data_IF_490829141475
#
_entry.id   IF_490829141475
#
_cell.length_a   1.000
_cell.length_b   1.000
_cell.length_c   1.000
_cell.angle_alpha   90.00
_cell.angle_beta   90.00
_cell.angle_gamma   90.00
#
_symmetry.space_group_name_H-M   'P 1'
#
loop_
_entity.id
_entity.type
_entity.pdbx_description
1 polymer ?
#
# COMPACT_ATOMS: atom_id res chain seq x y z
N UNK A 1 -13.79 -7.87 -1.45
CA UNK A 1 -12.91 -6.84 -1.61
C UNK A 1 -11.47 -6.95 -2.27
N UNK A 2 -10.99 -6.94 -1.38
CA UNK A 2 -9.48 -7.17 -2.17
C UNK A 2 -9.29 -8.91 -3.39
N UNK A 3 -9.83 -9.57 -2.47
CA UNK A 3 -10.62 -10.86 -3.76
C UNK A 3 -11.16 -10.35 -5.13
N UNK A 4 -11.82 -9.49 -5.16
CA UNK A 4 -12.50 -9.29 -6.38
C UNK A 4 -11.80 -7.99 -7.13
N UNK A 5 -11.06 -7.26 -6.58
CA UNK A 5 -10.41 -6.73 -7.48
C UNK A 5 -9.21 -7.24 -8.11
N UNK A 6 -8.69 -8.46 -7.37
CA UNK A 6 -7.77 -9.16 -8.17
C UNK A 6 -8.41 -10.11 -9.21
N UNK A 7 -9.52 -10.71 -8.79
CA UNK A 7 -10.42 -11.33 -9.80
C UNK A 7 -11.15 -9.97 -11.30
N UNK A 8 -10.44 -8.95 -11.21
CA UNK A 8 -10.98 -7.87 -12.10
C UNK A 8 -9.70 -7.63 -12.43
N UNK A 9 -7.95 -8.39 -11.89
CA UNK A 9 -6.84 -7.75 -12.84
C UNK A 9 -6.35 -6.59 -12.22
N UNK A 10 -6.55 -5.96 -11.07
CA UNK A 10 -6.38 -5.03 -10.25
C UNK A 10 -5.33 -5.16 -9.62
N UNK A 11 -4.20 -4.26 -9.81
CA UNK A 11 -2.89 -4.55 -8.70
C UNK A 11 -3.03 -3.24 -7.90
N UNK A 12 -2.44 -4.03 -6.67
CA UNK A 12 -2.47 -3.54 -5.22
C UNK A 12 -1.47 -3.63 -4.31
N UNK A 13 -1.02 -2.57 -4.00
CA UNK A 13 0.10 -2.18 -3.29
C UNK A 13 0.05 -2.12 -2.08
N UNK A 14 1.09 -2.01 -1.09
CA UNK A 14 1.18 -1.50 0.54
C UNK A 14 1.72 0.19 0.36
N UNK A 15 1.58 0.74 1.50
CA UNK A 15 2.37 1.74 1.79
C UNK A 15 2.87 1.81 3.71
N UNK A 16 3.99 2.44 3.75
CA UNK A 16 4.65 2.15 5.00
C UNK A 16 4.81 0.83 5.43
N UNK A 17 6.07 0.41 5.49
CA UNK A 17 6.61 -1.34 5.94
C UNK A 17 7.21 -0.44 7.17
N UNK A 18 6.25 -1.16 8.46
CA UNK A 18 6.55 -1.38 10.08
C UNK A 18 6.33 -2.77 10.88
N UNK A 19 6.95 -2.36 11.68
CA UNK A 19 6.11 -3.85 12.47
C UNK A 19 4.73 -3.84 12.39
N UNK A 20 4.20 -3.14 12.94
CA UNK A 20 2.36 -2.79 12.99
C UNK A 20 2.04 -2.83 11.40
N UNK A 21 2.77 -2.62 10.40
CA UNK A 21 2.31 -3.34 9.07
C UNK A 21 2.52 -4.66 8.72
N UNK A 22 3.77 -5.04 8.99
CA UNK A 22 3.38 -6.96 9.59
C UNK A 22 2.52 -7.56 10.26
N UNK A 23 2.58 -6.65 11.41
CA UNK A 23 0.82 -7.21 12.12
C UNK A 23 -0.24 -6.96 11.02
N UNK A 24 -0.57 -5.76 10.53
CA UNK A 24 -1.90 -6.04 9.62
C UNK A 24 -1.99 -6.63 8.50
N UNK A 25 -0.77 -7.08 7.80
CA UNK A 25 -0.54 -7.99 6.65
C UNK A 25 -0.90 -9.71 7.03
N UNK A 26 -0.46 -9.58 8.26
CA UNK A 26 -0.76 -11.18 8.89
C UNK A 26 -1.87 -11.48 9.66
N UNK A 27 -2.89 -10.44 9.99
CA UNK A 27 -3.46 -10.61 10.74
C UNK A 27 -4.78 -10.55 9.83
N UNK A 28 -4.72 -10.10 8.96
CA UNK A 28 -5.99 -9.68 7.52
C UNK A 28 -5.38 -10.30 6.21
N UNK A 29 -4.23 -11.23 6.29
CA UNK A 29 -3.86 -12.54 4.85
C UNK A 29 -3.83 -11.68 3.72
N UNK A 30 -3.23 -10.19 3.82
CA UNK A 30 -2.83 -9.23 2.70
C UNK A 30 -1.95 -9.58 1.93
N UNK A 31 -0.52 -10.85 2.49
CA UNK A 31 0.15 -10.86 1.56
C UNK A 31 -0.01 -11.45 0.12
N UNK A 32 -1.26 -12.17 0.14
CA UNK A 32 -1.79 -12.82 -1.57
C UNK A 32 -2.30 -11.55 -2.25
N UNK A 33 -2.31 -10.30 -1.90
CA UNK A 33 -2.90 -9.29 -2.82
C UNK A 33 -2.08 -8.57 -2.66
N UNK A 34 -1.14 -8.16 -1.95
CA UNK A 34 0.22 -7.07 -2.17
C UNK A 34 1.29 -7.04 -2.68
N UNK A 35 1.50 -6.82 -3.66
CA UNK A 35 2.70 -7.34 -4.50
C UNK A 35 4.00 -6.40 -4.51
N UNK A 36 3.88 -5.35 -3.29
CA UNK A 36 5.13 -4.84 -2.91
C UNK A 36 4.90 -3.58 -2.17
N UNK A 37 5.27 -3.28 -1.19
CA UNK A 37 5.33 -2.30 0.22
C UNK A 37 6.71 -0.86 -0.78
N UNK A 38 5.59 0.10 -0.54
CA UNK A 38 6.33 1.86 -0.85
C UNK A 38 6.54 1.76 0.65
N UNK A 39 7.51 2.39 0.60
CA UNK A 39 7.90 3.48 1.82
C UNK A 39 8.87 4.35 1.64
N UNK A 40 9.03 5.44 2.59
CA UNK A 40 9.70 6.83 2.50
C UNK A 40 11.02 6.78 2.96
N UNK A 41 11.79 5.55 4.20
CA UNK A 41 12.70 5.43 4.88
C UNK A 41 13.69 4.53 4.00
N UNK A 42 14.26 5.41 3.41
CA UNK A 42 15.33 4.58 2.70
C UNK A 42 16.41 3.19 3.26
N UNK A 43 16.36 2.92 4.34
CA UNK A 43 16.84 2.40 5.29
C UNK A 43 16.50 0.82 4.82
N UNK A 44 14.68 0.80 4.67
CA UNK A 44 14.13 -0.44 4.00
C UNK A 44 14.25 -0.39 2.79
N UNK A 45 14.07 0.72 1.69
CA UNK A 45 14.09 -0.17 0.42
C UNK A 45 15.35 -1.32 0.04
N UNK A 46 15.07 -2.35 -0.90
CA UNK A 46 15.65 -3.38 -1.29
C UNK A 46 15.53 -4.38 -0.61
N UNK A 47 14.72 -3.92 0.73
CA UNK A 47 14.92 -5.10 1.66
C UNK A 47 13.07 -5.99 1.35
N UNK A 48 12.65 -6.77 2.51
CA UNK A 48 11.53 -7.70 2.31
C UNK A 48 10.89 -7.31 3.54
N UNK A 49 9.34 -7.55 3.63
CA UNK A 49 8.69 -7.68 4.78
C UNK A 49 9.05 -8.79 5.37
N UNK A 50 9.35 -9.11 6.80
CA UNK A 50 8.81 -9.83 7.59
C UNK A 50 8.27 -11.36 7.44
N UNK A 51 8.71 -12.19 7.22
CA UNK A 51 7.53 -13.61 7.21
C UNK A 51 6.44 -14.22 5.80
N UNK A 52 6.22 -12.85 5.09
CA UNK A 52 6.09 -12.90 3.82
C UNK A 52 6.79 -12.36 2.47
N UNK A 53 7.99 -12.05 2.71
CA UNK A 53 9.06 -11.40 1.99
C UNK A 53 8.85 -10.50 0.95
N UNK A 54 7.78 -9.37 0.67
CA UNK A 54 6.92 -8.76 -0.08
C UNK A 54 7.99 -7.48 0.24
N UNK A 55 8.29 -7.70 -1.06
CA UNK A 55 9.54 -6.45 -1.62
C UNK A 55 9.08 -4.73 -1.38
N UNK A 56 10.22 -4.49 -0.61
CA UNK A 56 10.22 -3.06 -0.56
C UNK A 56 11.09 -1.98 -1.30
N UNK A 57 10.01 -1.25 -1.78
CA UNK A 57 10.30 -0.41 -3.12
C UNK A 57 10.43 1.55 -2.03
N UNK A 58 10.73 2.17 -2.72
CA UNK A 58 10.71 3.56 -2.48
C UNK A 58 9.34 4.02 -2.94
N UNK A 59 9.09 5.05 -2.36
CA UNK A 59 7.64 5.84 -2.46
C UNK A 59 7.43 6.44 -4.09
N UNK A 60 8.87 7.02 -4.57
CA UNK A 60 9.20 7.39 -6.27
C UNK A 60 8.80 6.83 -6.85
N UNK A 61 8.61 5.57 -6.66
CA UNK A 61 7.98 4.34 -8.01
C UNK A 61 7.16 4.05 -8.09
N UNK A 62 5.86 4.73 -6.95
CA UNK A 62 4.15 5.13 -6.94
C UNK A 62 4.01 5.10 -8.33
N UNK A 63 4.28 5.88 -9.19
CA UNK A 63 3.98 6.87 -10.23
C UNK A 63 4.20 6.01 -11.33
N UNK A 64 5.69 5.34 -11.76
CA UNK A 64 6.10 4.40 -12.32
C UNK A 64 4.95 3.39 -12.36
N UNK A 65 5.05 2.29 -11.01
CA UNK A 65 4.20 1.55 -10.91
C UNK A 65 2.79 1.49 -11.15
N UNK A 66 2.40 2.66 -10.49
CA UNK A 66 0.86 2.86 -11.28
C UNK A 66 -0.39 2.23 -10.95
N UNK A 67 0.30 1.39 -9.27
CA UNK A 67 -0.71 0.47 -9.03
C UNK A 67 -2.52 0.92 -8.94
N UNK A 68 -3.50 0.37 -9.30
CA UNK A 68 -4.62 0.43 -9.09
C UNK A 68 -5.41 0.81 -7.51
N UNK A 69 -4.88 0.38 -6.61
CA UNK A 69 -4.85 0.43 -5.80
C UNK A 69 -3.60 0.53 -4.39
N UNK A 70 -3.98 1.14 -3.57
CA UNK A 70 -2.37 1.40 -2.30
C UNK A 70 -3.33 1.24 -1.32
N UNK A 71 -2.95 0.22 -0.42
CA UNK A 71 -3.32 -0.02 1.34
C UNK A 71 -2.53 0.64 1.77
N UNK A 72 -3.22 1.49 2.33
CA UNK A 72 -2.01 2.51 3.83
C UNK A 72 -2.03 1.77 4.93
N UNK A 73 -0.73 1.12 5.33
CA UNK A 73 -0.31 0.17 5.93
C UNK A 73 0.47 1.00 7.15
N UNK A 74 0.85 2.18 7.09
CA UNK A 74 1.10 3.26 7.88
C UNK A 74 -0.75 3.81 8.21
N UNK A 75 -1.52 3.60 7.70
CA UNK A 75 -2.61 4.47 8.19
C UNK A 75 -2.59 5.37 9.43
N UNK A 76 -2.24 5.64 10.10
CA UNK A 76 -1.99 6.52 11.06
C UNK A 76 -1.71 7.67 10.47
N UNK A 77 -0.63 7.96 9.85
CA UNK A 77 -0.21 8.81 8.68
C UNK A 77 -0.83 8.84 7.27
N UNK A 78 -1.88 8.47 7.15
CA UNK A 78 -3.01 8.93 6.01
C UNK A 78 -2.63 10.29 5.83
N UNK A 79 -3.42 11.33 6.14
CA UNK A 79 -3.35 11.97 6.18
C UNK A 79 -2.30 12.93 5.05
N UNK A 80 -0.69 13.11 5.41
CA UNK A 80 0.26 13.36 5.27
C UNK A 80 0.66 12.94 4.20
N UNK A 81 0.31 11.11 4.05
CA UNK A 81 0.90 10.29 2.77
C UNK A 81 -0.15 10.54 1.80
N UNK A 82 -1.49 10.80 1.71
CA UNK A 82 -2.48 11.40 1.03
C UNK A 82 -1.96 12.54 -0.04
N UNK A 83 -1.84 13.75 0.83
CA UNK A 83 -1.44 14.75 0.46
C UNK A 83 -0.04 14.87 -0.37
N UNK A 84 1.36 14.09 -0.13
CA UNK A 84 2.05 13.64 -1.09
C UNK A 84 2.18 13.21 -1.84
N UNK A 85 1.01 12.62 -2.06
CA UNK A 85 0.82 11.54 -3.57
C UNK A 85 -0.13 11.64 -3.98
N UNK A 86 -0.47 12.84 -4.02
CA UNK A 86 -2.40 13.62 -4.30
C UNK A 86 -2.19 13.12 -5.86
N UNK A 87 -1.15 13.34 -6.65
CA UNK A 87 -0.93 12.99 -8.23
C UNK A 87 -1.22 11.56 -8.01
N UNK A 88 -1.41 10.67 -7.72
CA UNK A 88 -1.56 8.84 -8.00
C UNK A 88 -3.09 9.25 -8.08
N UNK A 89 -3.65 9.62 -7.03
CA UNK A 89 -5.03 9.66 -7.56
C UNK A 89 -5.36 10.38 -8.33
N UNK A 90 -4.99 11.26 -8.68
CA UNK A 90 -5.13 12.14 -10.46
C UNK A 90 -4.69 11.10 -11.28
N UNK A 91 -3.84 10.07 -11.25
CA UNK A 91 -4.03 9.47 -11.46
C UNK A 91 -4.68 8.02 -12.71
N UNK A 92 -5.56 7.91 -11.52
CA UNK A 92 -6.89 7.04 -11.06
C UNK A 92 -6.33 6.00 -10.20
N UNK A 93 -5.15 6.03 -9.59
CA UNK A 93 -4.87 5.49 -8.69
C UNK A 93 -6.19 5.34 -7.26
N UNK A 94 -6.18 4.99 -6.35
CA UNK A 94 -6.83 4.63 -5.31
C UNK A 94 -6.53 4.41 -3.89
N UNK A 95 -6.46 5.22 -2.91
CA UNK A 95 -5.54 5.12 -1.80
C UNK A 95 -7.32 3.91 -0.82
N UNK A 96 -6.65 2.71 -0.24
CA UNK A 96 -7.23 2.12 1.05
C UNK A 96 -6.65 2.43 2.18
N UNK A 97 -7.81 3.21 3.28
CA UNK A 97 -7.66 3.33 4.80
C UNK A 97 -8.77 2.00 5.08
N UNK A 98 -7.05 1.27 5.37
CA UNK A 98 -7.80 0.17 6.48
C UNK A 98 -8.61 0.26 7.58
N UNK A 99 -8.07 1.06 8.64
CA UNK A 99 -8.27 1.38 9.68
C UNK A 99 -8.40 3.15 10.32
N UNK A 100 -9.72 3.10 10.95
CA UNK A 100 -10.29 2.40 12.36
C UNK A 100 -11.85 1.88 11.49
N UNK A 101 -11.75 2.41 10.22
CA UNK A 101 -13.20 2.07 9.20
C UNK A 101 -12.38 1.87 7.96
N UNK A 102 -13.03 1.23 7.42
CA UNK A 102 -12.23 1.14 6.04
C UNK A 102 -12.88 1.60 5.04
N UNK A 103 -12.09 2.19 4.34
CA UNK A 103 -12.42 3.43 3.11
C UNK A 103 -11.75 3.60 2.03
N UNK A 104 -12.23 3.89 1.14
CA UNK A 104 -11.47 4.62 -0.10
C UNK A 104 -11.40 5.35 -0.22
N UNK A 105 -10.64 6.46 -0.48
CA UNK A 105 -9.50 7.47 -1.20
C UNK A 105 -9.45 7.64 -2.80
N UNK A 106 -10.85 8.20 -3.96
CA UNK A 106 -10.63 8.42 -4.85
C UNK A 106 -10.47 9.86 -5.27
N UNK A 107 -9.92 10.39 -6.44
CA UNK A 107 -10.19 11.42 -6.83
C UNK A 107 -11.35 12.54 -6.86
#
# INVERSE_FOLDING_TARGET
MLKDFQIQGKTIAGYGGSATSTTLIHHFGLNDYISYIFDDNQAKHNTYSPGFHIPVLSSDMIYEKNPDYIVLLAWRFNKPIIEKHKIFLSQGGNFILPLPNLKIIKQ
#
